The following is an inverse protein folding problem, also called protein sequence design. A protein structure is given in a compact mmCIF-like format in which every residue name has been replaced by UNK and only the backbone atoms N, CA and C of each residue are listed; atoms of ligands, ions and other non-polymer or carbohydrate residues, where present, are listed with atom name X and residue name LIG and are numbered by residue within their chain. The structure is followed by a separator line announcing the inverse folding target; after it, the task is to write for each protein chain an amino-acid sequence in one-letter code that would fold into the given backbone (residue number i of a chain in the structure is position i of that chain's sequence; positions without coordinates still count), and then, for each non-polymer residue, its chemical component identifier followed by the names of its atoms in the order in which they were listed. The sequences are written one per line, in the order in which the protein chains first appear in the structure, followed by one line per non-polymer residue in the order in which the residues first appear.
data_IF_971063896990
#
_entry.id   IF_971063896990
#
_cell.length_a   1.000
_cell.length_b   1.000
_cell.length_c   1.000
_cell.angle_alpha   90.00
_cell.angle_beta   90.00
_cell.angle_gamma   90.00
#
_symmetry.space_group_name_H-M   'P 1'
#
loop_
_entity.id
_entity.type
_entity.pdbx_description
1 polymer ?
#
# COMPACT_ATOMS: atom_id res chain seq x y z
N UNK A 1 55.93 16.23 -6.77
CA UNK A 1 54.59 17.00 -6.16
C UNK A 1 53.52 15.97 -6.27
N UNK A 2 53.11 16.14 -5.52
CA UNK A 2 51.50 15.45 -5.35
C UNK A 2 49.90 16.24 -5.40
N UNK A 3 49.51 16.85 -5.85
CA UNK A 3 48.10 17.15 -6.45
C UNK A 3 46.74 16.48 -5.44
N UNK A 4 47.00 16.45 -4.42
CA UNK A 4 45.76 16.53 -3.86
C UNK A 4 44.55 17.08 -4.14
N UNK A 5 43.84 17.15 -4.69
CA UNK A 5 42.31 17.97 -5.53
C UNK A 5 41.18 17.30 -3.69
N UNK A 6 41.35 18.83 -2.66
CA UNK A 6 40.07 19.10 -1.79
C UNK A 6 38.79 19.19 -2.76
N UNK A 7 37.90 18.18 -1.96
CA UNK A 7 36.50 18.16 -3.11
C UNK A 7 35.74 19.44 -2.20
N UNK A 8 35.21 20.27 -2.51
CA UNK A 8 34.64 21.13 -1.75
C UNK A 8 32.98 20.88 -1.77
N UNK A 9 32.62 19.93 -0.71
CA UNK A 9 30.73 19.51 -0.48
C UNK A 9 30.39 21.17 -0.20
N UNK A 10 29.69 21.47 -1.13
CA UNK A 10 28.79 22.57 -1.32
C UNK A 10 27.71 22.44 -0.62
N UNK A 11 27.78 22.57 0.50
CA UNK A 11 26.95 22.48 1.96
C UNK A 11 25.33 23.21 1.26
N UNK A 12 24.64 22.38 0.70
CA UNK A 12 23.14 23.02 0.41
C UNK A 12 22.70 23.54 1.94
N UNK A 13 23.08 24.58 2.06
CA UNK A 13 21.77 25.67 3.41
C UNK A 13 20.34 24.69 2.84
N UNK A 14 20.20 24.19 4.00
CA UNK A 14 18.58 23.76 4.53
C UNK A 14 17.80 25.27 4.40
N UNK A 15 16.92 26.09 3.53
CA UNK A 15 16.19 26.19 4.15
C UNK A 15 15.64 26.13 5.27
N UNK A 16 15.64 26.27 6.54
CA UNK A 16 14.46 26.12 7.64
C UNK A 16 13.13 27.26 6.65
N UNK A 17 12.41 26.85 5.88
CA UNK A 17 10.86 26.62 5.86
C UNK A 17 9.98 26.50 7.04
N UNK A 18 10.33 27.45 8.27
CA UNK A 18 9.08 28.22 9.09
C UNK A 18 7.63 26.77 9.20
N UNK A 19 8.20 25.94 10.10
CA UNK A 19 7.68 25.05 10.65
C UNK A 19 6.70 25.90 11.72
N UNK A 20 5.16 25.96 12.11
CA UNK A 20 4.49 26.06 13.25
C UNK A 20 4.38 27.17 13.51
N UNK A 21 2.98 27.64 13.18
CA UNK A 21 1.99 28.92 13.79
C UNK A 21 1.19 28.31 14.39
N UNK A 22 0.76 27.39 14.97
CA UNK A 22 -0.39 26.80 15.38
C UNK A 22 -1.48 27.88 15.85
N UNK A 23 -2.24 28.79 16.30
CA UNK A 23 -2.85 29.59 16.73
C UNK A 23 -3.35 29.21 17.69
N UNK A 24 -2.65 28.87 18.85
CA UNK A 24 -3.36 28.99 20.08
C UNK A 24 -4.04 30.01 20.80
N UNK A 25 -5.30 29.49 20.98
CA UNK A 25 -6.23 30.26 21.42
C UNK A 25 -6.22 30.05 23.03
N UNK A 26 -5.62 30.88 23.84
CA UNK A 26 -5.58 30.68 25.30
C UNK A 26 -6.49 31.58 26.00
N UNK A 27 -7.33 31.21 26.74
CA UNK A 27 -8.38 32.72 27.09
C UNK A 27 -7.68 33.10 28.56
N UNK A 28 -7.99 34.00 28.74
CA UNK A 28 -7.14 35.27 29.74
C UNK A 28 -6.37 34.68 30.95
N UNK A 29 -5.61 35.68 31.40
CA UNK A 29 -5.67 36.42 32.64
C UNK A 29 -4.73 38.00 32.25
N UNK A 30 -5.05 38.65 33.39
CA UNK A 30 -4.92 40.01 32.99
C UNK A 30 -3.19 39.72 33.35
N UNK A 31 -2.38 40.91 33.07
CA UNK A 31 -1.79 42.44 33.59
C UNK A 31 -1.23 42.85 32.28
N UNK A 32 -1.23 44.28 32.61
CA UNK A 32 -0.59 45.18 31.30
C UNK A 32 0.81 45.27 31.39
N UNK A 33 1.70 45.43 31.14
CA UNK A 33 3.54 45.94 30.87
C UNK A 33 3.46 45.90 29.42
N UNK A 34 3.70 47.67 29.24
CA UNK A 34 4.67 48.78 27.98
C UNK A 34 4.51 47.80 26.59
N UNK A 35 3.47 48.51 25.87
CA UNK A 35 3.29 48.14 24.63
C UNK A 35 4.51 48.26 23.37
N UNK A 36 5.70 47.40 23.59
CA UNK A 36 6.46 47.54 22.19
C UNK A 36 5.29 46.93 21.18
N UNK A 37 4.43 47.07 20.65
CA UNK A 37 4.18 46.56 18.96
C UNK A 37 4.93 45.87 18.75
N UNK A 38 6.04 44.56 18.68
CA UNK A 38 6.35 44.11 18.03
C UNK A 38 4.70 43.70 16.72
N UNK A 39 4.59 44.80 15.47
CA UNK A 39 4.09 44.49 14.27
C UNK A 39 4.96 43.22 13.33
N UNK A 40 4.37 42.04 13.81
CA UNK A 40 4.22 40.74 13.20
C UNK A 40 3.77 40.47 12.05
N UNK A 41 4.69 41.11 11.30
CA UNK A 41 3.83 41.30 9.73
C UNK A 41 3.47 39.94 9.42
N UNK A 42 2.15 39.71 9.53
CA UNK A 42 1.46 38.56 9.34
C UNK A 42 1.78 38.08 7.74
N UNK A 43 2.98 36.60 7.17
CA UNK A 43 3.44 36.39 6.41
C UNK A 43 2.15 36.14 5.39
N UNK A 44 2.50 37.30 4.01
CA UNK A 44 1.19 37.26 3.03
C UNK A 44 1.26 35.55 2.38
N UNK A 45 -0.18 35.63 2.61
CA UNK A 45 -0.68 33.83 2.21
C UNK A 45 -0.13 33.90 0.88
N UNK A 46 0.19 32.26 0.54
CA UNK A 46 1.05 31.74 -0.85
C UNK A 46 0.38 31.92 -1.47
N UNK A 47 0.63 32.80 -3.11
CA UNK A 47 -0.64 33.16 -4.18
C UNK A 47 -0.49 31.35 -4.62
N UNK A 48 -1.59 30.89 -5.96
CA UNK A 48 -1.98 29.84 -6.43
C UNK A 48 -0.55 29.39 -7.43
N UNK A 49 0.05 30.24 -8.17
CA UNK A 49 1.47 30.13 -8.42
C UNK A 49 2.84 29.38 -7.35
N UNK A 50 2.75 30.21 -6.27
CA UNK A 50 3.71 29.68 -5.50
C UNK A 50 3.19 27.82 -4.93
N UNK A 51 1.88 27.82 -4.41
CA UNK A 51 1.20 26.54 -4.13
C UNK A 51 1.29 25.90 -4.95
N UNK A 52 1.33 25.89 -6.81
CA UNK A 52 1.53 24.96 -6.92
C UNK A 52 2.63 24.55 -7.25
N UNK A 53 3.95 25.23 -7.05
CA UNK A 53 5.19 25.02 -7.17
C UNK A 53 5.54 24.07 -5.69
N UNK A 54 4.96 24.49 -4.54
CA UNK A 54 5.39 23.67 -3.29
C UNK A 54 4.71 22.50 -3.69
N UNK A 55 3.28 22.14 -4.54
CA UNK A 55 2.52 20.74 -4.49
C UNK A 55 3.79 20.06 -5.76
N UNK A 56 4.39 20.31 -6.37
CA UNK A 56 4.92 19.66 -7.44
C UNK A 56 6.42 19.36 -6.84
N UNK A 57 7.23 20.37 -6.12
CA UNK A 57 8.39 19.98 -5.57
C UNK A 57 7.90 18.43 -4.52
N UNK A 58 7.35 18.63 -3.74
CA UNK A 58 6.66 17.66 -2.93
C UNK A 58 6.38 16.29 -3.68
N UNK A 59 5.59 16.50 -4.82
CA UNK A 59 5.27 15.13 -5.37
C UNK A 59 6.68 14.68 -6.13
N UNK A 60 7.73 15.44 -6.49
CA UNK A 60 8.83 15.18 -7.19
C UNK A 60 9.72 14.55 -6.15
N UNK A 61 9.50 15.21 -4.37
CA UNK A 61 10.39 14.69 -3.29
C UNK A 61 9.79 13.48 -3.09
N UNK A 62 8.67 12.80 -3.34
CA UNK A 62 7.97 11.77 -3.00
C UNK A 62 8.23 10.80 -3.86
N UNK A 63 8.73 10.62 -4.68
CA UNK A 63 8.89 10.14 -6.14
C UNK A 63 10.35 9.68 -6.26
N UNK A 64 11.41 10.31 -5.80
CA UNK A 64 12.72 10.46 -5.15
C UNK A 64 13.03 9.53 -3.97
N UNK A 65 12.03 9.64 -2.84
CA UNK A 65 12.19 8.75 -1.56
C UNK A 65 11.57 7.38 -1.47
N UNK A 66 10.47 7.07 -2.44
CA UNK A 66 9.84 5.63 -2.48
C UNK A 66 10.52 5.05 -3.66
N UNK A 67 11.67 4.04 -3.03
CA UNK A 67 12.54 3.57 -3.73
C UNK A 67 12.39 1.93 -3.16
N UNK A 68 11.88 1.85 -1.83
CA UNK A 68 11.92 0.57 -1.18
C UNK A 68 10.25 -0.28 -1.50
N UNK A 69 10.83 -1.26 -2.00
CA UNK A 69 9.41 -2.36 -1.97
C UNK A 69 8.39 -2.61 -0.83
N UNK A 70 6.99 -2.26 -0.97
CA UNK A 70 6.36 -1.25 -0.03
C UNK A 70 5.82 -0.21 0.31
N UNK A 71 6.46 0.89 0.16
CA UNK A 71 6.94 1.84 0.63
C UNK A 71 5.26 2.84 0.00
N UNK A 72 4.73 3.55 0.81
CA UNK A 72 3.30 3.64 0.68
C UNK A 72 3.30 5.42 1.31
N UNK A 73 2.68 6.21 0.32
CA UNK A 73 3.06 7.65 0.93
C UNK A 73 1.57 8.13 0.50
N UNK A 74 0.89 9.02 1.34
CA UNK A 74 -0.50 9.95 1.08
C UNK A 74 0.46 11.62 0.85
N UNK A 75 -0.25 11.99 0.01
CA UNK A 75 0.35 13.21 -0.25
C UNK A 75 -0.84 14.38 -0.12
N UNK A 76 -1.45 15.43 1.01
CA UNK A 76 -2.01 15.96 0.76
C UNK A 76 -1.87 17.40 0.44
N UNK A 77 -3.25 18.43 -0.59
CA UNK A 77 -3.02 19.54 -1.03
C UNK A 77 -4.10 19.79 -0.79
N UNK A 78 -3.76 21.09 0.19
CA UNK A 78 -5.12 22.19 0.16
C UNK A 78 -5.65 22.74 -0.60
N UNK A 79 -5.65 22.84 -2.04
CA UNK A 79 -6.37 23.07 -2.95
C UNK A 79 -6.27 21.86 -3.69
N UNK A 80 -7.47 21.27 -3.87
CA UNK A 80 -7.62 20.36 -5.00
C UNK A 80 -7.92 20.94 -6.23
N UNK A 81 -7.95 22.27 -6.66
CA UNK A 81 -8.07 22.69 -7.82
C UNK A 81 -6.66 22.12 -8.23
N UNK A 82 -5.40 22.83 -7.65
CA UNK A 82 -4.43 22.97 -7.96
C UNK A 82 -3.41 21.11 -8.48
N UNK A 83 -4.59 19.91 -8.31
CA UNK A 83 -4.42 18.86 -8.21
C UNK A 83 -5.54 18.25 -8.75
N UNK A 84 -5.86 18.32 -9.78
CA UNK A 84 -7.02 17.74 -10.79
C UNK A 84 -8.33 17.36 -10.43
N UNK A 85 -8.36 17.71 -8.83
CA UNK A 85 -9.68 18.03 -8.26
C UNK A 85 -9.51 16.91 -6.90
N UNK A 86 -8.55 16.52 -6.53
CA UNK A 86 -8.33 15.48 -5.60
C UNK A 86 -8.05 16.24 -4.49
N UNK A 87 -7.69 16.41 -3.16
CA UNK A 87 -7.08 16.20 -1.62
C UNK A 87 -6.16 15.69 -1.97
N UNK A 88 -6.38 14.37 -2.27
CA UNK A 88 -5.29 13.56 -2.12
C UNK A 88 -4.57 12.69 -2.73
N UNK A 89 -2.98 12.25 -2.67
CA UNK A 89 -2.39 11.24 -3.73
C UNK A 89 -1.60 10.22 -3.07
N UNK A 90 -2.20 9.07 -4.15
CA UNK A 90 -1.22 7.88 -3.66
C UNK A 90 -0.33 7.54 -4.47
N UNK A 91 0.97 7.52 -3.20
CA UNK A 91 2.27 6.82 -4.33
C UNK A 91 2.35 5.69 -3.65
N UNK A 92 2.55 4.69 -4.18
CA UNK A 92 2.42 2.89 -3.57
C UNK A 92 3.13 2.25 -4.59
N UNK A 93 3.97 1.47 -3.90
CA UNK A 93 5.16 0.94 -4.67
C UNK A 93 4.85 -0.62 -3.99
N UNK A 94 3.81 -1.18 -4.95
CA UNK A 94 3.82 -2.87 -4.24
C UNK A 94 4.58 -4.02 -5.09
N UNK A 95 5.45 -4.44 -4.00
CA UNK A 95 6.73 -5.54 -4.18
C UNK A 95 5.91 -6.57 -5.06
N UNK A 96 6.66 -7.31 -6.00
CA UNK A 96 6.69 -8.34 -6.48
C UNK A 96 7.91 -8.79 -6.46
N UNK A 97 7.80 -10.45 -6.11
CA UNK A 97 9.07 -11.55 -5.70
C UNK A 97 9.15 -12.37 -6.77
N UNK A 98 10.25 -12.83 -7.18
CA UNK A 98 11.00 -13.55 -8.31
C UNK A 98 11.27 -15.00 -7.31
N UNK A 99 11.53 -14.94 -6.03
CA UNK A 99 12.23 -15.81 -4.89
C UNK A 99 11.34 -15.94 -4.06
N UNK A 100 10.65 -17.23 -3.18
CA UNK A 100 10.05 -17.31 -2.42
C UNK A 100 9.81 -16.69 -0.78
N UNK A 101 11.70 -16.49 -0.94
CA UNK A 101 12.21 -16.16 0.59
C UNK A 101 12.51 -15.23 0.49
N UNK A 102 12.67 -14.14 -0.75
CA UNK A 102 12.21 -12.75 -0.45
C UNK A 102 10.78 -12.14 -0.07
N UNK A 103 9.95 -13.30 -0.83
CA UNK A 103 8.84 -12.92 -0.18
C UNK A 103 8.32 -13.10 1.23
N UNK A 104 8.56 -14.09 1.26
CA UNK A 104 8.34 -14.81 2.79
C UNK A 104 9.02 -14.06 4.01
N UNK A 105 10.17 -13.22 3.57
CA UNK A 105 11.15 -12.39 4.14
C UNK A 105 10.11 -11.09 4.42
N UNK A 106 9.28 -10.55 3.39
CA UNK A 106 8.87 -9.26 3.34
C UNK A 106 7.42 -9.20 3.87
N UNK A 107 6.39 -10.78 3.63
CA UNK A 107 5.10 -11.12 4.29
C UNK A 107 5.28 -10.59 5.43
N UNK A 108 6.48 -11.03 6.32
CA UNK A 108 6.84 -11.48 7.62
C UNK A 108 6.76 -9.88 8.52
N UNK A 109 6.83 -8.99 7.56
CA UNK A 109 7.06 -7.50 8.61
C UNK A 109 5.60 -6.76 8.34
N UNK A 110 4.81 -7.52 7.68
CA UNK A 110 3.35 -7.26 7.47
C UNK A 110 2.25 -7.38 8.85
N UNK A 111 1.42 -6.67 8.87
CA UNK A 111 0.06 -7.34 9.67
C UNK A 111 -1.18 -7.86 9.33
N UNK A 112 -1.30 -8.76 9.77
CA UNK A 112 -2.76 -9.88 9.39
C UNK A 112 -2.11 -11.34 8.34
N UNK A 113 -3.22 -12.22 8.20
CA UNK A 113 -2.93 -13.30 7.92
C UNK A 113 -1.96 -12.96 6.63
N UNK A 114 -1.34 -14.18 6.40
CA UNK A 114 -0.35 -14.12 5.25
C UNK A 114 -0.45 -15.14 4.82
N UNK A 115 0.17 -15.64 3.14
CA UNK A 115 0.04 -16.66 2.50
C UNK A 115 1.44 -17.52 2.51
N UNK A 116 1.51 -18.79 3.05
CA UNK A 116 2.66 -19.57 2.73
C UNK A 116 2.75 -20.87 2.35
N UNK A 117 3.72 -21.81 1.92
CA UNK A 117 3.82 -22.40 1.26
C UNK A 117 2.84 -23.83 2.16
N UNK A 118 2.49 -24.44 1.46
CA UNK A 118 1.26 -25.25 2.17
C UNK A 118 2.08 -26.74 2.38
N UNK A 119 1.81 -27.20 3.48
CA UNK A 119 2.23 -28.53 3.68
C UNK A 119 1.43 -29.47 2.59
N UNK A 120 2.98 -30.34 2.20
CA UNK A 120 2.14 -31.72 1.25
C UNK A 120 2.08 -30.83 -0.48
N UNK A 121 2.64 -29.64 -0.40
CA UNK A 121 2.92 -29.12 -1.64
C UNK A 121 3.18 -30.23 -2.75
N UNK A 122 2.46 -30.17 -4.02
CA UNK A 122 3.18 -31.55 -4.95
C UNK A 122 3.78 -31.09 -5.61
N UNK A 123 4.59 -32.43 -6.26
CA UNK A 123 5.87 -32.61 -6.64
C UNK A 123 6.26 -32.18 -7.73
N UNK A 124 6.99 -31.30 -7.86
CA UNK A 124 7.62 -30.34 -9.25
C UNK A 124 7.24 -29.16 -9.21
N UNK A 125 6.19 -28.70 -8.57
CA UNK A 125 5.53 -27.45 -8.56
C UNK A 125 6.24 -26.29 -7.98
N UNK A 126 6.92 -25.26 -8.15
CA UNK A 126 8.06 -24.56 -8.29
C UNK A 126 7.51 -22.79 -8.05
N UNK A 127 8.05 -21.84 -7.18
CA UNK A 127 7.82 -20.47 -6.82
C UNK A 127 7.89 -19.59 -7.89
N UNK A 128 6.78 -19.10 -9.10
CA UNK A 128 7.06 -18.32 -10.15
C UNK A 128 6.90 -16.87 -9.55
N UNK A 129 6.52 -16.53 -9.18
CA UNK A 129 5.88 -15.10 -8.09
C UNK A 129 5.00 -15.11 -7.51
N UNK A 130 5.15 -14.33 -6.49
CA UNK A 130 4.57 -13.25 -5.25
C UNK A 130 4.31 -11.86 -5.95
N UNK A 131 3.04 -11.33 -5.26
CA UNK A 131 2.49 -10.03 -5.70
C UNK A 131 2.05 -9.84 -4.34
N UNK A 132 2.10 -8.29 -3.26
CA UNK A 132 1.39 -8.12 -2.20
C UNK A 132 1.08 -6.87 -2.72
N UNK A 133 -0.12 -6.53 -2.47
CA UNK A 133 -0.87 -5.33 -2.29
C UNK A 133 -1.17 -5.14 -1.21
N UNK A 134 -0.48 -3.74 -0.38
CA UNK A 134 -1.07 -3.12 1.13
C UNK A 134 -2.55 -2.74 1.39
N UNK A 135 -3.42 -3.10 2.22
CA UNK A 135 -4.45 -2.62 2.76
C UNK A 135 -3.94 -0.84 3.27
N UNK A 136 -4.35 -0.16 2.51
CA UNK A 136 -4.36 1.19 3.36
C UNK A 136 -5.65 1.62 3.77
N UNK A 137 -5.96 2.11 5.55
CA UNK A 137 -7.21 2.25 5.45
C UNK A 137 -7.62 4.15 5.33
N UNK A 138 -8.02 3.96 4.21
CA UNK A 138 -7.91 4.91 3.42
C UNK A 138 -8.65 6.42 4.23
N UNK A 139 -9.97 6.17 4.75
CA UNK A 139 -10.65 6.89 5.46
C UNK A 139 -9.54 7.84 6.85
N UNK A 140 -9.27 6.89 7.47
CA UNK A 140 -8.40 6.97 8.63
C UNK A 140 -7.07 7.76 8.24
N UNK A 141 -6.15 7.20 7.23
CA UNK A 141 -5.38 7.67 6.71
C UNK A 141 -5.65 9.24 6.49
N UNK A 142 -6.56 9.48 5.63
CA UNK A 142 -6.82 11.03 5.05
C UNK A 142 -7.34 11.46 5.84
N UNK A 143 -8.05 11.66 7.28
CA UNK A 143 -8.23 12.44 8.52
C UNK A 143 -6.67 12.27 8.95
N UNK A 144 -6.27 11.33 9.42
CA UNK A 144 -4.94 11.77 10.11
C UNK A 144 -4.39 12.82 9.28
N UNK A 145 -3.91 12.80 8.39
CA UNK A 145 -2.87 13.25 7.19
C UNK A 145 -3.78 14.68 6.89
N UNK A 146 -5.16 14.71 6.89
CA UNK A 146 -5.83 16.26 7.08
C UNK A 146 -5.41 17.13 8.11
N UNK A 147 -5.64 16.36 9.74
CA UNK A 147 -5.62 17.15 10.72
C UNK A 147 -4.18 17.55 10.85
N UNK A 148 -3.05 16.44 10.69
CA UNK A 148 -1.62 16.92 10.39
C UNK A 148 -1.33 17.88 9.51
N UNK A 149 -1.82 18.44 8.83
CA UNK A 149 -2.00 19.14 7.26
C UNK A 149 -2.64 20.76 7.45
N UNK A 150 -2.85 20.60 8.84
CA UNK A 150 -3.59 22.00 9.47
C UNK A 150 -2.33 23.03 8.96
N UNK A 151 -3.30 24.10 7.91
CA UNK A 151 -2.00 25.52 7.80
C UNK A 151 -1.47 25.18 6.34
N UNK A 152 -1.17 24.15 6.07
CA UNK A 152 -0.20 23.46 5.13
C UNK A 152 -0.30 23.46 3.57
N UNK A 153 0.33 23.85 2.71
CA UNK A 153 -0.27 23.85 1.02
C UNK A 153 -0.21 22.65 0.99
N UNK A 154 1.12 21.95 1.44
CA UNK A 154 0.94 20.45 0.91
C UNK A 154 1.65 19.83 2.07
N UNK A 155 1.10 18.68 2.49
CA UNK A 155 1.54 17.79 3.28
C UNK A 155 1.67 16.22 3.05
N UNK A 156 2.96 15.60 3.12
CA UNK A 156 2.76 14.27 2.93
C UNK A 156 3.18 13.34 3.76
N UNK A 157 3.02 11.98 4.09
CA UNK A 157 3.31 10.80 5.43
C UNK A 157 3.58 9.74 5.00
N UNK A 158 4.30 9.16 5.44
CA UNK A 158 4.69 7.89 4.91
C UNK A 158 3.47 6.52 5.89
N UNK A 159 3.24 5.55 5.22
CA UNK A 159 2.20 4.68 6.02
C UNK A 159 2.88 3.69 6.38
N UNK A 160 3.44 3.69 8.11
CA UNK A 160 4.12 2.77 8.95
C UNK A 160 3.60 1.74 8.94
N UNK A 161 4.22 0.35 8.86
CA UNK A 161 3.25 -1.12 8.97
C UNK A 161 1.78 -1.51 8.92
N UNK A 162 1.75 -1.27 6.50
CA UNK A 162 0.98 -1.74 6.54
C UNK A 162 0.28 -3.02 6.68
N UNK A 163 -0.92 -2.91 6.73
CA UNK A 163 -1.87 -4.56 6.54
C UNK A 163 -1.56 -4.48 5.21
N UNK A 164 -2.55 -6.50 5.20
CA UNK A 164 -2.07 -6.86 4.22
C UNK A 164 -3.57 -6.69 3.19
N UNK A 165 -3.50 -6.28 2.17
CA UNK A 165 -4.54 -6.16 1.03
C UNK A 165 -4.61 -7.24 0.53
N UNK A 166 -3.76 -7.50 -0.50
CA UNK A 166 -3.82 -8.86 -1.04
C UNK A 166 -2.73 -9.68 -1.43
N UNK A 167 -2.59 -10.35 -1.15
CA UNK A 167 -1.67 -11.14 -1.68
C UNK A 167 -1.49 -12.20 -2.84
N UNK A 168 -0.88 -12.80 -3.63
CA UNK A 168 -1.08 -13.90 -4.96
C UNK A 168 0.53 -14.03 -5.17
N UNK A 169 0.40 -15.47 -5.18
CA UNK A 169 1.30 -16.61 -5.07
C UNK A 169 1.12 -17.39 -6.84
N UNK A 170 2.14 -17.49 -6.99
CA UNK A 170 1.38 -18.53 -8.15
C UNK A 170 3.07 -19.66 -8.21
N UNK A 171 2.55 -20.97 -8.62
CA UNK A 171 3.45 -21.99 -8.85
C UNK A 171 2.87 -22.63 -9.84
N UNK A 172 4.37 -23.41 -10.70
CA UNK A 172 4.19 -23.61 -12.09
C UNK A 172 5.07 -25.28 -12.11
N UNK A 173 4.44 -26.11 -12.79
CA UNK A 173 5.12 -27.42 -12.95
C UNK A 173 4.73 -27.32 -14.71
N UNK A 174 5.77 -27.44 -15.47
CA UNK A 174 5.69 -27.13 -16.67
C UNK A 174 4.18 -26.07 -17.21
N UNK A 175 3.10 -26.85 -17.85
CA UNK A 175 2.27 -26.04 -18.09
C UNK A 175 0.95 -25.77 -16.90
N UNK A 176 0.95 -26.37 -15.90
CA UNK A 176 -0.02 -26.81 -14.99
C UNK A 176 0.55 -25.81 -13.46
N UNK A 177 -0.24 -24.60 -13.71
CA UNK A 177 -0.83 -23.63 -12.69
C UNK A 177 -1.28 -23.84 -11.25
N UNK A 178 -0.58 -23.31 -10.02
CA UNK A 178 -1.14 -23.57 -9.13
C UNK A 178 -1.27 -21.98 -8.45
N UNK A 179 -2.56 -21.15 -7.99
CA UNK A 179 -2.54 -19.93 -7.63
C UNK A 179 -3.15 -19.86 -6.33
N UNK A 180 -2.46 -19.12 -5.46
CA UNK A 180 -2.98 -18.87 -3.81
C UNK A 180 -3.00 -17.04 -3.54
N UNK A 181 -3.98 -16.84 -3.18
CA UNK A 181 -4.76 -15.67 -3.16
C UNK A 181 -5.15 -15.72 -1.52
N UNK A 182 -4.93 -14.25 -1.37
CA UNK A 182 -5.45 -13.43 -0.27
C UNK A 182 -6.55 -12.63 0.05
N UNK A 183 -7.58 -11.72 0.29
CA UNK A 183 -7.85 -11.24 -0.09
C UNK A 183 -8.80 -10.41 1.00
N UNK A 184 -8.17 -9.33 1.53
CA UNK A 184 -8.68 -8.35 2.44
C UNK A 184 -9.74 -7.30 1.98
N UNK A 185 -11.02 -7.37 2.62
CA UNK A 185 -11.85 -6.11 1.89
C UNK A 185 -12.87 -6.02 3.45
N UNK A 186 -12.57 -4.42 3.27
CA UNK A 186 -13.60 -3.53 4.59
C UNK A 186 -14.87 -3.96 3.90
N UNK A 187 -15.46 -4.45 3.27
CA UNK A 187 -16.79 -4.68 2.78
C UNK A 187 -16.59 -6.05 3.40
N UNK A 188 -15.62 -6.80 3.25
CA UNK A 188 -15.59 -8.57 3.88
C UNK A 188 -15.38 -8.62 5.35
N UNK A 189 -15.17 -7.44 5.76
CA UNK A 189 -14.53 -7.59 7.54
C UNK A 189 -15.64 -7.88 8.25
N UNK A 190 -17.24 -7.62 7.75
CA UNK A 190 -18.11 -8.42 8.07
C UNK A 190 -18.59 -9.54 8.00
N UNK A 191 -17.83 -10.45 7.20
CA UNK A 191 -18.34 -11.75 6.10
C UNK A 191 -18.79 -12.16 7.24
N UNK A 192 -19.26 -13.15 7.14
CA UNK A 192 -19.93 -14.56 7.61
C UNK A 192 -18.40 -15.37 7.42
N UNK A 193 -18.04 -16.64 8.17
CA UNK A 193 -16.82 -17.65 8.27
C UNK A 193 -18.10 -18.16 7.02
N UNK A 194 -16.92 -18.67 5.93
CA UNK A 194 -17.71 -19.76 5.33
C UNK A 194 -16.79 -20.51 4.73
N UNK A 195 -17.19 -21.75 5.21
CA UNK A 195 -16.44 -22.87 4.50
C UNK A 195 -16.15 -23.06 3.17
N UNK A 196 -15.44 -24.32 2.63
CA UNK A 196 -14.87 -24.50 1.25
C UNK A 196 -15.56 -24.46 0.42
N UNK A 197 -15.97 -23.88 -0.55
CA UNK A 197 -16.42 -23.57 -1.75
C UNK A 197 -15.65 -24.30 -3.32
N UNK A 198 -16.08 -25.40 -3.81
CA UNK A 198 -15.20 -25.67 -5.24
C UNK A 198 -15.95 -25.20 -5.86
N UNK A 199 -15.87 -24.29 -7.21
CA UNK A 199 -15.87 -24.24 -8.47
C UNK A 199 -15.09 -24.74 -9.21
N UNK A 200 -15.84 -25.97 -10.45
CA UNK A 200 -14.88 -26.08 -11.68
C UNK A 200 -14.85 -24.54 -12.79
N UNK A 201 -13.52 -25.09 -13.18
CA UNK A 201 -13.49 -23.73 -14.60
C UNK A 201 -14.64 -24.16 -15.85
N UNK A 202 -15.10 -25.50 -15.44
CA UNK A 202 -16.31 -25.58 -17.08
C UNK A 202 -17.42 -24.70 -16.52
N UNK A 203 -17.82 -24.48 -15.16
CA UNK A 203 -18.89 -23.88 -14.89
C UNK A 203 -18.54 -22.37 -14.74
N UNK A 204 -17.46 -21.71 -15.52
CA UNK A 204 -17.31 -20.78 -16.30
C UNK A 204 -18.31 -20.39 -17.82
N UNK A 205 -19.23 -19.36 -17.75
CA UNK A 205 -19.83 -19.17 -19.09
C UNK A 205 -19.14 -19.07 -20.30
N UNK A 206 -19.46 -19.08 -21.21
CA UNK A 206 -18.86 -18.68 -22.57
C UNK A 206 -18.81 -17.73 -22.84
N UNK A 207 -19.24 -16.66 -22.42
CA UNK A 207 -18.56 -15.21 -22.56
C UNK A 207 -16.99 -14.65 -21.48
N UNK A 208 -17.64 -15.20 -20.49
CA UNK A 208 -16.40 -15.17 -19.70
C UNK A 208 -14.91 -15.95 -20.03
N UNK A 209 -15.06 -17.03 -20.94
CA UNK A 209 -14.03 -18.46 -21.11
C UNK A 209 -13.59 -17.50 -22.21
N UNK A 210 -14.26 -16.52 -22.57
CA UNK A 210 -13.38 -16.18 -24.49
C UNK A 210 -13.05 -14.27 -24.04
N UNK A 211 -13.53 -13.54 -23.07
CA UNK A 211 -13.44 -12.42 -22.87
C UNK A 211 -12.03 -12.39 -21.79
N UNK A 212 -11.91 -13.38 -21.01
CA UNK A 212 -11.11 -13.23 -19.43
C UNK A 212 -10.39 -14.45 -19.36
N UNK A 213 -9.82 -15.56 -20.60
CA UNK A 213 -9.73 -16.87 -20.09
C UNK A 213 -8.83 -17.09 -19.13
N UNK A 214 -7.87 -16.20 -18.64
CA UNK A 214 -6.92 -15.91 -17.62
C UNK A 214 -7.75 -16.55 -15.93
N UNK A 215 -9.07 -16.08 -16.22
CA UNK A 215 -9.87 -16.40 -14.63
C UNK A 215 -10.46 -17.16 -14.93
N UNK A 216 -10.72 -17.50 -15.96
CA UNK A 216 -11.20 -19.33 -15.66
C UNK A 216 -10.47 -20.27 -14.66
N UNK A 217 -10.23 -20.87 -13.98
CA UNK A 217 -9.70 -21.83 -12.91
C UNK A 217 -10.80 -22.70 -12.09
N UNK A 218 -10.39 -24.15 -12.03
CA UNK A 218 -10.28 -24.54 -10.89
C UNK A 218 -10.41 -24.00 -9.42
N UNK A 219 -11.48 -24.03 -8.87
CA UNK A 219 -10.88 -23.40 -7.46
C UNK A 219 -11.66 -23.54 -6.10
N UNK A 220 -11.00 -23.64 -5.20
CA UNK A 220 -11.50 -23.33 -3.82
C UNK A 220 -11.26 -21.70 -3.23
N UNK A 221 -12.23 -21.42 -2.79
CA UNK A 221 -12.19 -20.82 -1.97
C UNK A 221 -13.11 -20.35 -0.71
N UNK A 222 -12.78 -19.83 0.56
CA UNK A 222 -13.50 -20.04 1.87
C UNK A 222 -13.43 -17.86 2.37
N UNK A 223 -13.73 -18.07 3.29
CA UNK A 223 -13.66 -16.68 4.15
C UNK A 223 -14.01 -17.18 5.55
N UNK A 224 -12.52 -16.33 6.30
CA UNK A 224 -12.10 -16.77 7.83
C UNK A 224 -11.92 -15.03 8.03
N UNK A 225 -12.50 -14.98 9.32
CA UNK A 225 -12.40 -13.26 9.84
C UNK A 225 -12.29 -12.24 8.97
N UNK A 226 -13.31 -12.11 8.20
CA UNK A 226 -13.55 -11.43 6.99
C UNK A 226 -12.28 -11.23 5.88
N UNK A 227 -11.27 -12.43 5.50
CA UNK A 227 -10.38 -12.58 4.86
C UNK A 227 -11.21 -13.50 3.88
N UNK A 228 -10.69 -13.18 2.44
CA UNK A 228 -11.64 -13.90 1.30
C UNK A 228 -9.69 -15.05 1.26
N UNK A 229 -10.04 -16.27 1.19
CA UNK A 229 -8.95 -17.05 0.58
C UNK A 229 -8.90 -17.55 -0.65
N UNK A 230 -8.28 -17.95 -1.40
CA UNK A 230 -8.40 -18.76 -2.54
C UNK A 230 -7.45 -19.91 -2.98
N UNK A 231 -7.36 -20.73 -3.23
CA UNK A 231 -6.45 -21.59 -3.85
C UNK A 231 -6.75 -22.40 -5.01
N UNK A 232 -6.21 -22.01 -6.26
CA UNK A 232 -6.92 -22.57 -7.81
C UNK A 232 -5.82 -22.89 -8.94
N UNK A 233 -6.54 -23.52 -9.58
CA UNK A 233 -5.72 -23.95 -10.88
C UNK A 233 -6.09 -23.88 -12.49
N UNK A 234 -5.51 -23.75 -13.02
CA UNK A 234 -5.99 -23.41 -14.40
C UNK A 234 -6.54 -24.89 -15.09
N UNK A 235 -7.57 -24.67 -15.95
CA UNK A 235 -7.77 -25.84 -16.83
C UNK A 235 -6.99 -26.67 -17.17
N UNK A 236 -7.52 -28.17 -16.82
CA UNK A 236 -6.87 -29.24 -17.16
C UNK A 236 -5.66 -29.59 -16.23
N UNK A 237 -5.63 -29.08 -14.97
CA UNK A 237 -4.47 -29.19 -14.29
C UNK A 237 -4.76 -30.28 -13.44
N UNK A 238 -4.01 -31.38 -13.31
CA UNK A 238 -4.48 -32.42 -12.54
C UNK A 238 -4.85 -32.42 -11.01
N UNK A 239 -4.56 -31.65 -10.42
CA UNK A 239 -5.22 -31.37 -9.26
C UNK A 239 -6.68 -30.93 -8.89
N UNK A 240 -7.18 -32.61 -7.99
CA UNK A 240 -8.21 -32.57 -7.74
C UNK A 240 -9.17 -31.84 -6.83
N UNK A 241 -9.83 -31.43 -6.30
CA UNK A 241 -10.78 -30.72 -5.41
C UNK A 241 -9.99 -31.39 -3.90
N UNK A 242 -10.32 -32.38 -3.73
CA UNK A 242 -9.48 -32.70 -2.59
C UNK A 242 -8.30 -32.77 -2.38
N UNK A 243 -7.98 -32.53 -2.80
CA UNK A 243 -6.06 -31.79 -2.93
C UNK A 243 -5.95 -30.73 -2.86
N UNK A 244 -6.95 -29.41 -3.52
CA UNK A 244 -6.88 -28.63 -3.24
C UNK A 244 -7.36 -28.16 -1.50
N UNK A 245 -8.37 -28.58 -1.21
CA UNK A 245 -8.62 -28.23 0.21
C UNK A 245 -7.42 -28.94 1.35
N UNK A 246 -6.34 -30.20 0.97
CA UNK A 246 -5.62 -30.24 1.77
C UNK A 246 -4.68 -29.30 2.02
N UNK A 247 -4.38 -28.82 0.67
CA UNK A 247 -3.32 -27.64 0.72
C UNK A 247 -3.83 -26.53 1.47
N UNK A 248 -5.10 -26.06 1.01
CA UNK A 248 -5.90 -24.38 1.63
C UNK A 248 -5.76 -24.54 3.20
N UNK A 249 -5.93 -26.52 3.89
CA UNK A 249 -5.72 -26.01 5.30
C UNK A 249 -4.75 -25.54 5.93
N UNK A 250 -3.09 -25.78 5.33
CA UNK A 250 -2.13 -25.13 5.38
C UNK A 250 -1.08 -24.19 4.78
N UNK A 251 -2.06 -23.95 4.31
CA UNK A 251 -1.75 -22.33 3.13
C UNK A 251 -1.92 -21.01 4.00
N UNK A 252 -2.72 -21.08 5.19
CA UNK A 252 -1.95 -20.07 5.90
C UNK A 252 -1.96 -19.77 7.16
N UNK A 253 -1.06 -18.94 7.31
CA UNK A 253 -0.43 -18.56 8.65
C UNK A 253 -0.88 -17.22 9.16
N UNK A 254 -1.15 -17.12 10.45
CA UNK A 254 -1.72 -16.40 11.61
C UNK A 254 -0.92 -15.39 12.44
#
# INVERSE_FOLDING_TARGET
MKNTKKVTIATLCSILLLGSMSAAVQAASSQSFNSITLKTAAAKAPTDTEKKKMIEAEKARIVQIKKNPGDIYLVYVSDKKLNGGSEFLYYTNFPTFTKYEDYEKYSSTLKGPIIQEPEGMPEGYTFVKGEIQNSIGRKILEAQVKAEAKGKVVYSKKVEAPEVGEIKLEYAKGNDKLFMELFTSEIDKNAKDEGFEYKSADEYDAETKKKNPQFVRNSVSWTEKGVRFTIATNPGNPLAKEELIELAKTMIKI
#
